data_IF_435877637163
#
_entry.id   IF_435877637163
#
_cell.length_a   1.000
_cell.length_b   1.000
_cell.length_c   1.000
_cell.angle_alpha   90.00
_cell.angle_beta   90.00
_cell.angle_gamma   90.00
#
_symmetry.space_group_name_H-M   'P 1'
#
loop_
_entity.id
_entity.type
_entity.pdbx_description
1 polymer ?
#
# COMPACT_ATOMS: atom_id res chain seq x y z
N UNK A 1 -24.16 9.50 59.46
CA UNK A 1 -23.49 9.08 58.11
C UNK A 1 -24.16 9.41 57.06
N UNK A 2 -24.99 10.61 56.48
CA UNK A 2 -25.93 10.97 55.53
C UNK A 2 -25.60 11.89 54.11
N UNK A 3 -24.40 12.84 55.14
CA UNK A 3 -23.78 14.02 55.08
C UNK A 3 -22.45 13.71 53.80
N UNK A 4 -22.00 12.59 54.28
CA UNK A 4 -20.47 12.06 53.11
C UNK A 4 -20.84 11.85 51.58
N UNK A 5 -22.14 11.52 51.72
CA UNK A 5 -22.67 10.41 50.07
C UNK A 5 -22.72 11.49 49.21
N UNK A 6 -23.66 12.50 49.82
CA UNK A 6 -24.37 13.71 48.60
C UNK A 6 -23.30 14.67 47.69
N UNK A 7 -21.96 14.82 49.29
CA UNK A 7 -20.61 15.82 48.49
C UNK A 7 -19.85 15.16 47.73
N UNK A 8 -19.57 13.43 47.68
CA UNK A 8 -19.79 12.62 46.40
C UNK A 8 -19.72 12.52 45.07
N UNK A 9 -21.23 12.10 45.36
CA UNK A 9 -22.56 12.35 44.37
C UNK A 9 -22.14 13.82 43.46
N UNK A 10 -22.29 14.98 44.40
CA UNK A 10 -22.24 16.35 43.66
C UNK A 10 -20.61 16.44 42.83
N UNK A 11 -19.46 15.77 43.22
CA UNK A 11 -18.28 15.94 42.91
C UNK A 11 -18.67 14.73 41.35
N UNK A 12 -19.10 14.28 40.88
CA UNK A 12 -19.37 13.06 40.02
C UNK A 12 -20.06 13.70 39.02
N UNK A 13 -20.97 15.07 39.58
CA UNK A 13 -21.56 15.72 38.18
C UNK A 13 -21.39 16.94 37.71
N UNK A 14 -19.60 17.31 37.92
CA UNK A 14 -19.23 18.81 37.78
C UNK A 14 -17.68 18.65 37.21
N UNK A 15 -18.18 17.07 36.65
CA UNK A 15 -16.82 16.84 35.22
C UNK A 15 -18.18 17.22 33.86
N UNK A 16 -18.62 18.12 33.82
CA UNK A 16 -18.98 18.80 32.65
C UNK A 16 -17.64 19.02 31.65
N UNK A 17 -17.39 17.86 30.59
CA UNK A 17 -16.89 18.05 29.22
C UNK A 17 -16.62 19.93 29.33
N UNK A 18 -15.17 20.05 29.34
CA UNK A 18 -14.48 21.11 28.55
C UNK A 18 -14.61 20.14 27.11
N UNK A 19 -15.01 21.58 26.21
CA UNK A 19 -15.13 20.97 25.04
C UNK A 19 -13.75 20.50 24.54
N UNK A 20 -13.53 19.20 23.80
CA UNK A 20 -11.88 18.96 23.44
C UNK A 20 -11.22 19.96 22.85
N UNK A 21 -10.26 20.93 23.31
CA UNK A 21 -9.51 21.68 22.60
C UNK A 21 -9.40 21.06 21.61
N UNK A 22 -10.11 21.62 20.66
CA UNK A 22 -9.88 21.14 19.02
C UNK A 22 -8.36 21.18 18.46
N UNK A 23 -7.64 20.81 19.10
CA UNK A 23 -6.47 20.67 18.44
C UNK A 23 -5.97 20.48 16.82
N UNK A 24 -5.48 21.94 16.53
CA UNK A 24 -5.08 22.05 15.29
C UNK A 24 -4.42 21.28 14.41
N UNK A 25 -5.57 20.07 14.19
CA UNK A 25 -4.78 18.96 13.33
C UNK A 25 -4.00 19.36 11.76
N UNK A 26 -4.21 20.37 11.06
CA UNK A 26 -3.46 20.78 10.12
C UNK A 26 -3.12 22.42 10.09
N UNK A 27 -1.47 22.79 10.28
CA UNK A 27 -1.08 23.64 10.30
C UNK A 27 0.10 23.89 9.32
N UNK A 28 0.37 25.28 8.77
CA UNK A 28 1.20 25.48 7.70
C UNK A 28 2.50 25.04 8.35
N UNK A 29 3.25 24.97 9.59
CA UNK A 29 4.31 24.06 10.32
C UNK A 29 4.57 22.70 10.23
N UNK A 30 3.16 22.23 9.88
CA UNK A 30 3.47 20.59 9.90
C UNK A 30 3.33 20.20 8.37
N UNK A 31 2.83 20.81 7.46
CA UNK A 31 3.05 20.63 6.54
C UNK A 31 4.52 21.25 5.64
N UNK A 32 4.83 22.12 5.92
CA UNK A 32 6.26 22.47 5.67
C UNK A 32 7.21 21.90 6.19
N UNK A 33 7.55 20.93 7.72
CA UNK A 33 8.12 20.40 7.72
C UNK A 33 7.98 18.77 6.84
N UNK A 34 6.78 18.22 7.00
CA UNK A 34 6.54 17.48 5.75
C UNK A 34 6.93 17.52 4.42
N UNK A 35 7.01 18.41 3.87
CA UNK A 35 7.23 18.54 2.65
C UNK A 35 9.16 18.82 2.41
N UNK A 36 9.52 19.38 3.64
CA UNK A 36 11.10 19.55 4.02
C UNK A 36 11.66 18.32 3.88
N UNK A 37 10.96 17.04 4.97
CA UNK A 37 11.20 15.74 4.92
C UNK A 37 11.19 14.44 4.02
N UNK A 38 10.46 15.39 2.87
CA UNK A 38 9.90 14.28 2.04
C UNK A 38 10.89 13.78 1.15
N UNK A 39 11.95 14.28 0.09
CA UNK A 39 13.22 14.44 -0.24
C UNK A 39 14.05 12.97 0.67
N UNK A 40 14.15 13.68 1.78
CA UNK A 40 15.02 12.86 2.64
C UNK A 40 14.49 11.48 2.82
N UNK A 41 13.18 11.25 3.34
CA UNK A 41 12.59 9.78 2.95
C UNK A 41 12.58 9.05 1.55
N UNK A 42 12.28 10.03 0.91
CA UNK A 42 12.45 9.89 -0.68
C UNK A 42 13.56 8.85 -0.95
N UNK A 43 15.03 9.59 -0.80
CA UNK A 43 16.26 9.18 -0.90
C UNK A 43 16.21 7.93 0.24
N UNK A 44 16.49 7.80 1.00
CA UNK A 44 16.21 6.86 1.88
C UNK A 44 16.02 5.67 1.52
N UNK A 45 14.31 5.70 1.13
CA UNK A 45 13.44 4.46 0.51
C UNK A 45 14.40 3.87 -0.43
N UNK A 46 14.87 5.01 -1.07
CA UNK A 46 15.15 4.03 -2.85
C UNK A 46 16.26 3.79 -2.80
N UNK A 47 17.81 4.04 -1.88
CA UNK A 47 18.41 4.00 -1.71
C UNK A 47 18.63 2.96 -0.85
N UNK A 48 17.65 2.18 0.03
CA UNK A 48 17.61 1.09 0.77
C UNK A 48 17.24 -0.25 -0.47
N UNK A 49 15.65 0.17 -0.65
CA UNK A 49 14.93 -0.65 -1.50
C UNK A 49 15.35 -0.93 -3.22
N UNK A 50 16.35 -0.60 -4.03
CA UNK A 50 17.42 -0.37 -5.27
C UNK A 50 18.48 -0.27 -4.58
N UNK A 51 19.16 0.48 -4.07
CA UNK A 51 20.90 0.24 -4.21
C UNK A 51 21.57 -0.57 -3.34
N UNK A 52 20.71 -0.69 -2.09
CA UNK A 52 21.03 -2.03 -1.23
C UNK A 52 20.34 -3.40 -1.50
N UNK A 53 19.06 -3.07 -1.98
CA UNK A 53 18.52 -4.19 -2.18
C UNK A 53 17.81 -4.79 -0.88
N UNK A 54 17.97 -3.96 0.49
CA UNK A 54 17.71 -4.42 1.44
C UNK A 54 16.71 -3.65 2.18
N UNK A 55 15.75 -4.42 2.99
CA UNK A 55 14.78 -3.08 3.68
C UNK A 55 14.02 -2.95 2.95
N UNK A 56 13.19 -3.41 2.80
CA UNK A 56 11.98 -3.70 1.97
C UNK A 56 10.86 -2.60 2.60
N UNK A 57 11.12 -1.70 3.05
CA UNK A 57 10.12 -0.96 3.88
C UNK A 57 8.37 -0.60 3.64
N UNK A 58 8.77 -0.30 2.38
CA UNK A 58 7.10 0.02 1.26
C UNK A 58 6.60 -1.50 0.91
N UNK A 59 7.23 -2.86 1.31
CA UNK A 59 6.23 -3.72 1.20
C UNK A 59 5.41 -4.30 2.58
N UNK A 60 5.97 -3.54 3.75
CA UNK A 60 4.90 -3.98 4.65
C UNK A 60 4.09 -2.45 4.88
N UNK A 61 2.45 -3.34 5.36
CA UNK A 61 1.63 -2.28 5.44
C UNK A 61 1.86 -1.03 6.51
N UNK A 62 2.56 -1.44 8.04
CA UNK A 62 3.23 -0.85 8.51
C UNK A 62 5.01 0.07 8.18
N UNK A 63 4.73 1.15 7.35
CA UNK A 63 5.51 1.87 6.62
C UNK A 63 6.71 2.27 7.52
N UNK A 64 7.70 1.24 8.12
CA UNK A 64 8.61 1.47 9.19
C UNK A 64 9.53 2.84 8.98
N UNK A 65 9.88 3.52 7.34
CA UNK A 65 10.62 4.39 6.95
C UNK A 65 9.65 5.68 7.42
N UNK A 66 8.45 5.78 7.64
CA UNK A 66 7.76 6.70 8.27
C UNK A 66 7.21 6.74 9.93
N UNK A 67 6.97 5.43 10.22
CA UNK A 67 6.66 5.35 11.42
C UNK A 67 7.90 5.56 12.74
N UNK A 68 9.55 5.22 12.02
CA UNK A 68 10.26 5.31 12.61
C UNK A 68 10.71 6.61 13.06
N UNK A 69 10.86 7.75 11.81
CA UNK A 69 11.12 8.52 12.10
C UNK A 69 10.26 9.58 12.78
N UNK A 70 8.83 9.50 12.41
CA UNK A 70 8.08 10.18 13.07
C UNK A 70 7.64 10.13 14.71
N UNK A 71 8.12 8.13 15.08
CA UNK A 71 8.85 8.36 16.71
C UNK A 71 9.61 9.20 17.26
N UNK A 72 11.24 9.10 16.13
CA UNK A 72 12.15 10.27 16.44
C UNK A 72 11.44 11.58 16.73
N UNK A 73 11.32 11.77 16.14
CA UNK A 73 10.34 13.67 15.63
C UNK A 73 9.68 13.39 17.25
N UNK A 74 8.99 12.89 17.51
CA UNK A 74 8.23 12.46 18.83
C UNK A 74 8.92 12.61 20.22
N UNK A 75 9.75 11.82 20.26
CA UNK A 75 10.88 11.70 21.24
C UNK A 75 11.59 13.24 21.15
N UNK A 76 11.77 13.78 20.26
CA UNK A 76 12.63 14.88 20.15
C UNK A 76 11.85 15.90 20.14
N UNK A 77 10.69 15.99 19.92
CA UNK A 77 9.13 17.10 20.79
C UNK A 77 8.84 17.18 21.66
N UNK A 78 8.98 16.02 23.09
CA UNK A 78 9.02 15.50 24.30
C UNK A 78 9.78 15.87 24.73
N UNK A 79 10.88 16.00 24.30
CA UNK A 79 11.76 16.40 24.89
C UNK A 79 12.03 18.36 24.88
N UNK A 80 11.90 18.36 23.73
CA UNK A 80 11.86 19.82 23.58
C UNK A 80 10.56 20.73 24.31
N UNK A 81 9.37 19.85 24.26
CA UNK A 81 8.25 20.94 24.83
C UNK A 81 8.63 20.91 26.43
N UNK A 82 9.61 20.49 27.15
CA UNK A 82 9.97 20.46 28.51
C UNK A 82 10.83 21.68 28.67
N UNK A 83 11.65 22.32 27.59
CA UNK A 83 12.09 23.53 27.47
C UNK A 83 11.20 24.66 26.71
N UNK A 84 10.35 24.61 25.59
CA UNK A 84 10.06 25.29 24.80
C UNK A 84 8.53 24.82 24.35
N UNK A 85 7.53 25.00 25.80
CA UNK A 85 6.19 24.33 25.47
C UNK A 85 4.82 24.99 24.47
N UNK A 86 5.35 26.38 24.17
CA UNK A 86 5.14 27.38 23.24
C UNK A 86 5.18 26.91 21.97
N UNK A 87 5.96 26.13 21.77
CA UNK A 87 6.49 26.02 20.08
C UNK A 87 7.04 24.46 19.81
N UNK A 88 6.46 23.52 20.72
CA UNK A 88 6.39 21.95 20.51
C UNK A 88 4.67 21.30 19.47
N UNK A 89 4.96 20.60 18.70
CA UNK A 89 4.76 19.98 17.98
C UNK A 89 2.76 19.49 18.74
N UNK A 90 1.66 19.89 18.35
CA UNK A 90 0.53 19.28 18.39
C UNK A 90 0.54 17.85 17.94
N UNK A 91 -0.40 16.75 18.92
CA UNK A 91 -0.59 15.69 18.15
C UNK A 91 -1.33 15.32 17.33
N UNK A 92 -2.10 16.70 16.92
CA UNK A 92 -2.84 16.79 15.26
C UNK A 92 -1.88 16.88 14.37
N UNK A 93 -0.44 17.50 14.42
CA UNK A 93 0.52 17.99 13.34
C UNK A 93 1.48 16.97 13.65
N UNK A 94 1.39 16.31 14.67
CA UNK A 94 2.40 14.67 14.70
C UNK A 94 1.56 13.65 13.49
N UNK A 95 0.60 13.63 13.69
CA UNK A 95 -0.22 13.12 13.07
C UNK A 95 -0.48 13.61 11.36
N UNK A 96 -0.51 14.27 11.23
CA UNK A 96 -0.61 15.08 9.68
C UNK A 96 0.93 14.92 8.98
N UNK A 97 2.21 14.81 9.96
CA UNK A 97 3.09 14.37 9.49
C UNK A 97 3.17 13.09 9.15
N UNK A 98 2.86 12.25 9.83
CA UNK A 98 2.69 10.52 9.65
C UNK A 98 1.55 10.41 8.54
N UNK A 99 0.66 11.39 7.95
CA UNK A 99 -0.46 10.84 7.12
C UNK A 99 0.29 11.35 5.92
N UNK A 100 1.01 12.83 5.71
CA UNK A 100 1.98 13.08 4.46
C UNK A 100 3.09 12.37 3.97
N UNK A 101 3.75 11.81 4.67
CA UNK A 101 4.54 11.18 4.79
C UNK A 101 4.33 9.88 4.61
N UNK A 102 3.43 9.43 5.08
CA UNK A 102 2.95 8.19 4.24
C UNK A 102 2.33 8.12 2.94
N UNK A 103 1.71 9.01 2.73
CA UNK A 103 1.29 9.22 1.34
C UNK A 103 2.42 9.38 0.20
N UNK A 104 3.31 10.52 0.79
CA UNK A 104 4.92 10.55 0.23
C UNK A 104 5.77 8.81 -0.51
N UNK A 105 5.83 8.11 1.18
CA UNK A 105 6.59 7.06 0.97
C UNK A 105 5.31 5.88 0.29
N UNK A 106 4.10 5.85 -0.09
CA UNK A 106 3.51 4.88 -1.08
C UNK A 106 3.99 5.27 -2.34
N UNK A 107 4.17 6.58 -2.69
CA UNK A 107 4.40 7.50 -4.23
C UNK A 107 5.67 6.54 -4.43
N UNK A 108 6.85 6.72 -3.72
CA UNK A 108 8.11 6.49 -3.83
C UNK A 108 8.54 4.94 -3.69
N UNK A 109 7.33 4.48 -3.64
CA UNK A 109 7.41 2.76 -3.23
C UNK A 109 7.86 1.83 -4.44
N UNK A 110 8.72 0.69 -4.04
CA UNK A 110 9.09 -0.40 -4.71
C UNK A 110 7.88 -0.38 -5.90
N UNK A 111 6.86 -1.13 -5.77
CA UNK A 111 5.72 -1.14 -6.65
C UNK A 111 4.98 -0.10 -6.79
N UNK A 112 5.96 1.00 -7.57
CA UNK A 112 5.14 2.34 -8.23
C UNK A 112 6.42 3.12 -8.73
N UNK A 113 6.54 4.03 -8.37
CA UNK A 113 7.71 4.52 -8.65
C UNK A 113 9.15 4.31 -9.18
N UNK A 114 9.40 3.29 -8.35
CA UNK A 114 10.58 2.88 -8.71
C UNK A 114 10.53 1.48 -10.04
N UNK A 115 9.40 1.14 -10.48
CA UNK A 115 9.06 0.93 -11.31
C UNK A 115 8.78 1.48 -12.99
N UNK A 116 8.45 2.59 -12.31
CA UNK A 116 7.66 3.56 -13.72
C UNK A 116 9.12 4.45 -13.93
N UNK A 117 10.01 4.74 -13.48
CA UNK A 117 11.14 5.27 -13.78
C UNK A 117 11.90 4.48 -14.94
N UNK A 118 12.44 2.73 -14.44
CA UNK A 118 13.00 2.16 -15.37
C UNK A 118 12.02 1.78 -16.72
N UNK A 119 11.04 2.03 -16.43
CA UNK A 119 9.69 1.27 -17.75
C UNK A 119 9.62 2.53 -18.76
N UNK A 120 10.02 3.46 -18.01
CA UNK A 120 9.85 5.08 -19.25
C UNK A 120 11.50 5.06 -19.88
N UNK A 121 12.61 4.26 -19.56
CA UNK A 121 13.84 4.64 -20.42
C UNK A 121 14.23 3.13 -20.94
N UNK A 122 13.66 1.78 -20.22
CA UNK A 122 14.59 1.19 -20.57
C UNK A 122 13.90 0.50 -21.95
N UNK A 123 12.32 0.45 -22.63
CA UNK A 123 12.37 -0.48 -23.59
C UNK A 123 13.34 0.18 -25.15
N UNK A 124 13.72 1.54 -25.06
CA UNK A 124 14.17 2.03 -26.23
C UNK A 124 15.71 2.01 -26.15
N UNK A 125 15.97 1.68 -25.13
CA UNK A 125 17.46 1.47 -24.45
C UNK A 125 18.07 0.12 -24.71
N UNK A 126 17.27 -0.36 -24.47
CA UNK A 126 17.72 -2.26 -24.56
C UNK A 126 17.17 -2.34 -25.94
N UNK A 127 16.29 -2.06 -26.65
CA UNK A 127 15.96 -2.41 -28.06
C UNK A 127 16.83 -2.57 -29.09
N UNK A 128 17.39 -3.48 -29.73
CA UNK A 128 18.06 -4.35 -30.81
C UNK A 128 17.64 -5.10 -31.76
N UNK A 129 18.55 -5.28 -33.52
CA UNK A 129 17.95 -6.45 -33.89
C UNK A 129 17.70 -7.72 -33.69
N UNK A 130 18.43 -7.97 -32.41
CA UNK A 130 18.31 -9.84 -31.67
C UNK A 130 16.70 -9.95 -31.18
N UNK A 131 16.28 -8.93 -30.35
CA UNK A 131 15.27 -8.93 -29.58
C UNK A 131 13.81 -8.33 -29.82
N UNK A 132 14.42 -7.68 -31.26
CA UNK A 132 13.20 -7.10 -31.89
C UNK A 132 11.83 -6.24 -31.56
N UNK A 133 12.70 -5.41 -30.00
CA UNK A 133 11.33 -5.05 -29.72
C UNK A 133 11.11 -3.48 -30.36
N UNK A 134 11.25 -2.87 -31.33
CA UNK A 134 11.56 -1.95 -32.29
C UNK A 134 10.06 -2.36 -32.46
N UNK A 135 9.62 -3.72 -33.14
CA UNK A 135 8.71 -3.68 -33.86
C UNK A 135 7.55 -4.69 -33.19
N UNK A 136 8.27 -4.95 -31.82
CA UNK A 136 7.43 -6.08 -31.66
C UNK A 136 6.40 -4.69 -30.22
N UNK A 137 7.17 -4.01 -29.56
CA UNK A 137 6.77 -2.88 -28.69
C UNK A 137 6.76 -2.05 -28.59
N UNK A 138 8.04 -1.03 -29.21
CA UNK A 138 8.04 0.44 -29.33
C UNK A 138 7.02 0.88 -30.53
N UNK A 139 7.09 -0.14 -31.52
CA UNK A 139 5.53 0.16 -32.66
C UNK A 139 4.46 0.74 -31.83
N UNK A 140 4.05 -0.27 -30.61
CA UNK A 140 2.69 -0.08 -30.12
C UNK A 140 3.04 0.83 -28.70
N UNK A 141 3.74 1.78 -28.61
CA UNK A 141 3.88 2.53 -27.56
C UNK A 141 4.25 4.09 -28.08
N UNK A 142 3.13 4.77 -27.62
CA UNK A 142 3.71 6.30 -28.01
C UNK A 142 4.90 6.67 -27.73
N UNK A 143 5.86 7.26 -28.56
CA UNK A 143 6.94 7.55 -28.48
C UNK A 143 7.20 9.29 -27.03
N UNK A 144 5.98 9.80 -26.88
CA UNK A 144 5.84 10.62 -25.62
C UNK A 144 5.78 10.49 -24.62
N UNK A 145 5.62 9.32 -24.17
CA UNK A 145 4.94 8.47 -22.91
C UNK A 145 6.97 8.28 -22.40
N UNK A 146 7.55 7.65 -23.26
CA UNK A 146 8.83 7.01 -22.71
C UNK A 146 10.31 7.97 -22.97
N UNK A 147 11.27 7.69 -22.82
CA UNK A 147 12.39 8.42 -23.08
C UNK A 147 12.62 8.12 -24.30
N UNK A 148 13.16 8.51 -25.26
CA UNK A 148 13.50 8.32 -26.85
C UNK A 148 14.83 8.82 -27.04
N UNK A 149 15.85 9.91 -26.06
CA UNK A 149 16.76 9.97 -26.16
C UNK A 149 17.71 9.53 -25.57
N UNK A 150 18.45 9.04 -27.07
CA UNK A 150 20.01 7.94 -26.49
C UNK A 150 21.27 8.32 -26.02
N UNK A 151 21.25 9.88 -25.51
CA UNK A 151 22.25 10.53 -24.18
C UNK A 151 21.69 10.31 -23.06
N UNK A 152 20.22 10.86 -22.85
CA UNK A 152 19.82 11.00 -21.77
C UNK A 152 19.65 9.12 -21.38
N UNK A 153 19.59 7.84 -22.46
CA UNK A 153 19.30 6.66 -21.75
C UNK A 153 20.86 6.38 -21.70
N UNK A 154 21.56 6.73 -22.12
CA UNK A 154 22.99 5.90 -21.61
C UNK A 154 23.21 6.38 -20.56
N UNK A 155 23.36 8.23 -20.26
CA UNK A 155 23.60 8.66 -18.72
C UNK A 155 22.66 7.98 -17.63
N UNK A 156 21.53 7.30 -17.93
CA UNK A 156 20.74 6.35 -16.58
C UNK A 156 21.52 5.43 -16.33
N UNK A 157 21.70 4.61 -17.45
CA UNK A 157 21.74 3.31 -17.62
C UNK A 157 23.92 3.16 -17.08
N UNK A 158 24.37 4.14 -17.57
CA UNK A 158 26.05 3.79 -17.42
C UNK A 158 26.34 4.48 -16.38
N UNK A 159 25.84 5.82 -15.79
CA UNK A 159 25.69 6.90 -15.02
C UNK A 159 26.97 7.68 -15.48
N UNK A 160 27.79 8.30 -14.68
CA UNK A 160 28.59 9.36 -14.52
C UNK A 160 28.47 10.65 -15.17
N UNK A 161 26.65 10.55 -15.45
CA UNK A 161 26.47 11.92 -15.93
C UNK A 161 25.52 12.67 -14.62
N UNK A 162 24.87 13.61 -14.74
CA UNK A 162 24.16 14.82 -13.94
C UNK A 162 22.76 14.85 -14.47
N UNK A 163 21.63 14.24 -13.15
CA UNK A 163 20.33 14.70 -14.44
C UNK A 163 20.16 15.95 -14.45
N UNK A 164 20.85 16.85 -13.91
CA UNK A 164 20.79 18.47 -13.42
C UNK A 164 21.25 19.35 -14.75
N UNK A 165 21.38 18.10 -15.76
CA UNK A 165 21.66 18.91 -17.28
C UNK A 165 20.61 19.28 -17.62
N UNK A 166 20.77 20.67 -18.60
CA UNK A 166 19.36 21.18 -19.09
C UNK A 166 19.08 20.11 -20.48
N UNK A 167 19.85 19.37 -21.30
CA UNK A 167 19.55 18.14 -22.15
C UNK A 167 18.63 17.06 -21.47
N UNK A 168 18.91 16.75 -20.82
CA UNK A 168 18.29 15.64 -19.92
C UNK A 168 17.45 15.89 -19.34
N UNK A 169 17.51 17.06 -18.78
CA UNK A 169 16.09 17.38 -17.95
C UNK A 169 14.84 17.75 -19.22
N UNK A 170 15.69 18.50 -20.33
CA UNK A 170 14.35 18.67 -21.31
C UNK A 170 13.88 17.64 -22.22
N UNK A 171 14.59 16.62 -22.25
CA UNK A 171 14.46 15.06 -22.69
C UNK A 171 13.01 14.52 -22.08
N UNK A 172 13.49 14.30 -20.85
CA UNK A 172 12.66 13.42 -19.51
C UNK A 172 12.00 14.66 -19.08
N UNK A 173 11.27 15.84 -19.41
CA UNK A 173 10.06 16.68 -19.39
C UNK A 173 8.68 16.30 -19.89
N UNK A 174 8.87 16.18 -21.15
CA UNK A 174 7.44 15.17 -22.04
C UNK A 174 7.10 14.04 -21.24
N UNK A 175 7.86 12.64 -20.66
CA UNK A 175 7.46 12.03 -20.14
C UNK A 175 7.09 11.89 -18.92
N UNK A 176 7.78 12.98 -18.41
CA UNK A 176 8.14 13.22 -16.42
C UNK A 176 6.20 13.83 -16.36
N UNK A 177 6.19 14.93 -17.36
CA UNK A 177 4.88 15.56 -17.25
C UNK A 177 3.31 14.77 -17.22
N UNK A 178 3.53 13.94 -18.47
CA UNK A 178 2.73 12.89 -18.45
C UNK A 178 2.03 12.06 -17.11
N UNK A 179 3.22 11.06 -17.34
CA UNK A 179 3.32 10.42 -16.29
C UNK A 179 2.99 10.70 -14.55
N UNK A 180 3.59 12.04 -14.59
CA UNK A 180 2.98 13.00 -13.52
C UNK A 180 1.37 13.16 -13.57
N UNK A 181 0.93 14.00 -14.12
CA UNK A 181 -0.55 13.83 -14.43
C UNK A 181 -1.18 12.74 -14.51
N UNK A 182 -0.81 11.62 -14.57
CA UNK A 182 -1.47 10.85 -14.91
C UNK A 182 -1.72 10.10 -12.82
N UNK A 183 -0.40 9.89 -12.66
CA UNK A 183 -0.71 9.67 -10.81
C UNK A 183 -1.26 10.41 -10.27
N UNK A 184 -0.79 11.88 -10.47
CA UNK A 184 -1.79 12.88 -10.07
C UNK A 184 -3.41 12.67 -10.16
N UNK A 185 -3.96 12.32 -11.03
CA UNK A 185 -5.02 11.63 -11.89
C UNK A 185 -5.38 10.05 -10.86
N UNK A 186 -4.68 9.91 -11.46
CA UNK A 186 -5.12 8.02 -10.18
C UNK A 186 -5.08 8.08 -8.65
N UNK A 187 -4.22 9.03 -7.91
CA UNK A 187 -4.29 9.56 -6.66
C UNK A 187 -5.64 10.25 -6.21
N UNK A 188 -5.77 11.01 -6.81
CA UNK A 188 -7.49 11.79 -6.60
C UNK A 188 -8.32 10.83 -6.90
N UNK A 189 -8.38 9.90 -7.99
CA UNK A 189 -9.78 8.78 -7.95
C UNK A 189 -9.72 8.28 -6.44
N UNK A 190 -8.50 7.49 -6.32
CA UNK A 190 -8.52 6.78 -5.07
C UNK A 190 -8.99 7.20 -4.22
N UNK A 191 -8.90 8.75 -3.87
CA UNK A 191 -8.74 9.55 -2.38
C UNK A 191 -10.09 10.04 -2.71
N UNK A 192 -11.30 9.94 -4.06
CA UNK A 192 -12.56 10.43 -3.84
C UNK A 192 -13.65 8.80 -3.69
N UNK A 193 -12.77 7.63 -4.24
CA UNK A 193 -13.07 6.73 -3.61
C UNK A 193 -13.32 6.65 -2.06
N UNK A 194 -12.06 6.70 -1.62
CA UNK A 194 -12.27 6.44 0.12
C UNK A 194 -12.65 7.17 0.52
N UNK A 195 -12.93 8.68 0.14
CA UNK A 195 -13.89 10.04 0.72
C UNK A 195 -15.26 9.38 0.63
N UNK A 196 -16.13 8.53 -0.03
CA UNK A 196 -17.32 7.96 -0.27
C UNK A 196 -17.29 7.05 0.92
N UNK A 197 -16.21 6.02 0.72
CA UNK A 197 -16.83 4.99 1.31
C UNK A 197 -16.35 5.00 3.30
N UNK A 198 -15.81 6.40 3.36
CA UNK A 198 -14.93 6.50 4.89
C UNK A 198 -15.99 6.69 5.92
N UNK A 199 -16.98 6.68 5.37
CA UNK A 199 -18.33 7.29 6.57
C UNK A 199 -18.57 5.32 6.53
N UNK A 200 -19.32 4.97 5.70
CA UNK A 200 -19.59 3.65 5.69
C UNK A 200 -18.48 2.57 6.73
N UNK A 201 -17.13 2.90 6.35
CA UNK A 201 -16.82 2.31 7.18
C UNK A 201 -16.24 2.40 8.53
N UNK A 202 -15.98 3.59 9.09
CA UNK A 202 -15.93 4.48 10.24
C UNK A 202 -16.82 4.72 11.35
N UNK A 203 -17.89 5.01 10.66
CA UNK A 203 -19.00 5.34 11.21
C UNK A 203 -20.20 3.84 11.49
N UNK A 204 -20.63 3.10 10.30
CA UNK A 204 -21.72 2.15 10.20
C UNK A 204 -20.99 0.75 10.38
N UNK A 205 -20.13 0.18 9.76
CA UNK A 205 -19.57 -0.51 10.05
C UNK A 205 -17.96 -1.15 10.70
N UNK A 206 -17.96 0.23 11.23
CA UNK A 206 -16.56 0.60 12.48
C UNK A 206 -15.54 -0.58 12.61
N UNK A 207 -14.79 -0.24 11.32
CA UNK A 207 -13.30 -1.06 11.15
C UNK A 207 -12.31 -0.62 11.88
N UNK A 208 -11.95 -1.49 12.49
CA UNK A 208 -10.89 -1.45 13.81
C UNK A 208 -9.41 -0.66 13.69
N UNK A 209 -8.99 -0.71 11.93
CA UNK A 209 -7.76 0.04 11.79
C UNK A 209 -6.78 -0.15 13.08
N UNK A 210 -6.13 -1.61 13.00
CA UNK A 210 -5.38 -1.76 13.55
C UNK A 210 -3.79 -1.23 13.73
N UNK A 211 -3.53 -1.56 12.53
CA UNK A 211 -2.11 -0.41 11.95
C UNK A 211 -2.01 0.81 12.24
N UNK A 212 -3.26 1.84 12.44
CA UNK A 212 -3.23 3.05 12.75
C UNK A 212 -3.16 2.86 14.60
N UNK A 213 -3.09 2.04 15.14
CA UNK A 213 -2.94 2.21 16.75
C UNK A 213 -1.59 2.46 17.08
N UNK A 214 -0.73 2.13 16.11
CA UNK A 214 0.84 2.72 16.68
C UNK A 214 0.97 3.58 16.56
N UNK A 215 0.92 4.36 14.99
CA UNK A 215 0.78 5.53 15.23
C UNK A 215 0.05 6.59 15.16
N UNK A 216 -1.00 6.63 16.46
CA UNK A 216 -1.57 7.37 17.13
C UNK A 216 -1.20 7.02 18.11
N UNK A 217 -0.92 6.11 18.88
CA UNK A 217 -0.08 5.84 20.16
C UNK A 217 0.89 7.11 20.53
N UNK A 218 1.94 6.84 19.25
CA UNK A 218 3.05 7.99 18.96
C UNK A 218 2.98 9.20 19.09
N UNK A 219 2.23 9.77 18.26
CA UNK A 219 1.57 10.96 17.80
C UNK A 219 1.07 11.59 19.49
N UNK A 220 0.00 10.59 19.96
CA UNK A 220 -0.64 11.01 21.10
C UNK A 220 -0.47 10.30 22.57
N UNK A 221 0.25 9.76 23.06
CA UNK A 221 0.15 8.61 23.97
C UNK A 221 1.89 8.42 24.68
N UNK A 222 2.65 8.99 23.32
CA UNK A 222 4.18 8.75 23.74
C UNK A 222 4.69 8.47 25.19
N UNK A 223 4.42 9.47 26.14
CA UNK A 223 5.06 9.31 27.75
C UNK A 223 4.10 7.87 28.44
N UNK A 224 3.34 7.38 27.89
CA UNK A 224 2.50 6.73 28.63
C UNK A 224 2.91 4.97 28.03
N UNK A 225 3.55 4.88 26.58
CA UNK A 225 4.37 3.80 26.31
C UNK A 225 5.45 3.77 26.55
N UNK A 226 6.22 5.30 26.60
CA UNK A 226 7.68 5.02 27.65
C UNK A 226 7.87 4.97 29.23
N UNK A 227 6.77 4.94 29.61
CA UNK A 227 6.65 4.49 31.33
C UNK A 227 6.39 3.22 31.24
N UNK A 228 5.75 2.07 30.20
CA UNK A 228 5.21 1.11 30.04
C UNK A 228 6.45 0.38 30.36
N UNK A 229 6.71 -0.80 31.67
CA UNK A 229 7.68 -2.09 31.91
C UNK A 229 7.39 -3.37 30.51
N UNK A 230 6.29 -3.27 30.60
CA UNK A 230 5.92 -4.15 29.20
C UNK A 230 6.04 -3.60 27.58
N UNK A 231 6.17 -2.61 27.13
CA UNK A 231 6.81 -2.38 26.20
C UNK A 231 8.35 -2.50 26.30
N UNK A 232 9.37 -2.37 27.08
CA UNK A 232 10.28 -2.17 27.40
C UNK A 232 10.65 -3.44 27.60
N UNK A 233 10.28 -4.44 27.79
CA UNK A 233 10.31 -5.88 27.82
C UNK A 233 10.26 -6.66 26.78
N UNK A 234 9.23 -6.18 26.03
CA UNK A 234 9.16 -6.78 24.51
C UNK A 234 10.11 -6.27 23.72
N UNK A 235 10.65 -5.01 23.95
CA UNK A 235 11.55 -4.04 22.79
C UNK A 235 12.97 -4.83 23.17
N UNK A 236 13.10 -5.20 24.21
CA UNK A 236 14.16 -5.58 24.66
C UNK A 236 14.60 -6.89 23.95
N UNK A 237 13.91 -7.86 24.28
CA UNK A 237 13.53 -8.95 23.78
C UNK A 237 13.90 -9.02 21.89
N UNK A 238 13.13 -8.59 21.30
CA UNK A 238 12.59 -8.39 19.91
C UNK A 238 13.74 -7.41 19.29
N UNK A 239 14.30 -6.57 19.76
CA UNK A 239 15.16 -6.04 19.45
C UNK A 239 16.49 -6.35 19.72
N UNK A 240 17.01 -7.06 21.04
CA UNK A 240 17.92 -8.10 21.20
C UNK A 240 18.11 -8.93 20.06
N UNK A 241 17.10 -10.18 20.04
CA UNK A 241 17.75 -10.94 19.02
C UNK A 241 17.63 -10.52 17.66
N UNK A 242 16.96 -9.31 17.08
CA UNK A 242 17.37 -8.53 15.52
C UNK A 242 18.78 -7.91 15.66
N UNK A 243 19.21 -7.53 16.68
CA UNK A 243 20.53 -6.77 17.10
C UNK A 243 21.31 -8.29 16.84
N UNK A 244 21.10 -9.34 17.83
CA UNK A 244 22.05 -10.62 17.94
C UNK A 244 22.55 -11.29 16.63
N UNK A 245 21.33 -11.28 15.61
CA UNK A 245 20.97 -11.94 14.29
C UNK A 245 21.79 -10.79 13.38
N UNK A 246 21.76 -9.48 13.56
CA UNK A 246 22.09 -8.82 13.06
C UNK A 246 24.04 -8.49 13.37
N UNK A 247 24.45 -8.66 14.23
CA UNK A 247 25.98 -9.00 14.59
C UNK A 247 26.32 -10.24 14.00
N UNK A 248 25.76 -11.42 14.28
CA UNK A 248 25.76 -12.75 13.33
C UNK A 248 26.17 -12.29 11.62
N UNK A 249 25.66 -11.54 11.03
CA UNK A 249 25.69 -11.44 9.30
C UNK A 249 26.93 -10.66 9.48
N UNK A 250 27.41 -9.44 10.44
CA UNK A 250 28.60 -9.14 9.83
C UNK A 250 29.88 -9.62 10.99
N UNK A 251 29.21 -10.53 11.62
CA UNK A 251 30.68 -11.93 12.29
C UNK A 251 29.91 -12.93 11.89
N UNK A 252 30.24 -13.87 11.48
CA UNK A 252 29.60 -15.00 10.96
C UNK A 252 29.78 -16.42 11.95
N UNK A 253 30.75 -15.72 12.87
CA UNK A 253 31.07 -17.04 14.07
C UNK A 253 30.41 -16.55 15.26
N UNK A 254 30.00 -15.77 15.20
CA UNK A 254 28.29 -15.83 16.09
C UNK A 254 27.57 -16.95 15.87
N UNK A 255 26.72 -17.56 17.11
CA UNK A 255 25.57 -18.54 16.94
C UNK A 255 24.19 -17.38 16.30
N UNK A 256 23.87 -17.67 15.09
CA UNK A 256 21.97 -17.42 14.42
C UNK A 256 20.98 -17.65 15.68
N UNK A 257 20.21 -16.97 16.17
CA UNK A 257 18.95 -17.40 16.52
C UNK A 257 18.01 -17.47 15.68
N UNK A 258 17.59 -19.23 15.16
CA UNK A 258 16.93 -19.19 14.05
C UNK A 258 15.31 -18.70 13.89
N UNK A 259 15.20 -17.32 13.50
CA UNK A 259 13.80 -17.22 13.78
C UNK A 259 13.34 -17.32 12.56
N UNK A 260 13.83 -17.00 11.03
CA UNK A 260 13.64 -16.63 9.72
C UNK A 260 13.95 -18.19 9.15
N UNK A 261 13.14 -19.10 8.49
CA UNK A 261 13.25 -20.29 8.18
C UNK A 261 13.50 -21.15 8.76
N UNK A 262 13.28 -20.91 10.20
CA UNK A 262 13.20 -22.19 11.48
C UNK A 262 13.17 -23.77 11.26
N UNK A 263 11.99 -23.95 10.09
CA UNK A 263 11.64 -25.12 9.80
C UNK A 263 11.45 -25.10 8.00
N UNK A 264 12.26 -25.66 7.21
CA UNK A 264 12.64 -25.86 6.03
C UNK A 264 11.92 -26.84 5.48
N UNK A 265 10.62 -27.09 5.16
CA UNK A 265 9.89 -27.98 4.97
C UNK A 265 10.36 -29.23 3.44
N UNK A 266 11.18 -28.59 2.47
CA UNK A 266 11.96 -28.44 1.90
C UNK A 266 12.58 -29.57 1.82
N UNK A 267 13.61 -29.89 3.06
CA UNK A 267 14.83 -30.91 3.96
C UNK A 267 14.16 -31.90 4.26
N UNK A 268 12.31 -32.10 4.49
CA UNK A 268 12.05 -33.19 4.72
C UNK A 268 11.27 -33.85 3.80
N UNK A 269 10.44 -33.33 3.59
CA UNK A 269 9.19 -33.49 2.23
C UNK A 269 9.41 -33.58 0.66
N UNK A 270 10.87 -34.63 0.57
CA UNK A 270 11.17 -34.86 -0.99
C UNK A 270 10.55 -35.47 -1.07
N UNK A 271 9.89 -36.55 -1.07
CA UNK A 271 9.28 -37.63 -1.73
C UNK A 271 7.43 -36.77 -1.90
N UNK A 272 7.09 -37.76 -3.15
CA UNK A 272 5.59 -37.02 -3.92
C UNK A 272 4.88 -38.14 -3.10
N UNK A 273 3.65 -37.62 -3.18
CA UNK A 273 3.25 -36.35 -2.98
C UNK A 273 2.85 -35.21 -1.98
N UNK A 274 4.21 -35.26 -0.48
CA UNK A 274 4.46 -34.41 -0.33
C UNK A 274 5.23 -33.11 -0.60
N UNK A 275 6.50 -33.46 -1.30
CA UNK A 275 7.32 -32.89 -2.21
C UNK A 275 6.07 -31.36 -3.04
N UNK A 276 4.80 -31.54 -3.24
CA UNK A 276 4.37 -30.69 -3.70
C UNK A 276 4.04 -29.32 -2.47
N UNK A 277 4.13 -29.26 -1.44
CA UNK A 277 4.42 -28.45 -0.41
C UNK A 277 5.39 -28.33 0.31
N UNK A 278 6.90 -28.50 -0.32
CA UNK A 278 7.82 -28.94 0.19
C UNK A 278 8.62 -27.28 0.32
N UNK A 279 7.98 -25.86 -0.29
CA UNK A 279 8.56 -25.05 -0.38
C UNK A 279 7.72 -23.99 0.40
N UNK A 280 6.68 -24.56 1.44
CA UNK A 280 6.57 -23.82 2.77
C UNK A 280 7.66 -24.11 3.37
N UNK A 281 7.70 -22.44 4.08
CA UNK A 281 9.09 -22.84 5.17
C UNK A 281 8.30 -22.11 6.65
N UNK A 282 8.51 -22.14 7.42
CA UNK A 282 8.09 -21.63 9.23
C UNK A 282 8.87 -20.92 9.41
N UNK A 283 8.53 -19.55 9.56
CA UNK A 283 9.31 -18.23 10.18
C UNK A 283 8.47 -17.62 11.17
N UNK A 284 9.40 -17.39 12.24
CA UNK A 284 8.65 -16.80 13.40
C UNK A 284 9.24 -15.22 13.65
N UNK A 285 8.05 -14.33 12.93
CA UNK A 285 8.39 -12.83 12.66
C UNK A 285 7.56 -12.19 14.14
N UNK A 286 8.65 -11.84 14.94
CA UNK A 286 8.22 -11.33 16.36
C UNK A 286 7.30 -10.27 16.08
N UNK A 287 7.47 -9.26 15.08
CA UNK A 287 7.10 -8.33 14.57
C UNK A 287 5.28 -8.30 14.34
N UNK A 288 5.89 -9.20 13.33
CA UNK A 288 4.14 -10.06 12.82
C UNK A 288 2.83 -10.20 13.37
N UNK A 289 3.65 -11.03 14.40
CA UNK A 289 2.88 -11.66 16.08
C UNK A 289 2.06 -10.37 16.79
N UNK A 290 3.11 -9.65 16.95
CA UNK A 290 2.38 -8.24 17.30
C UNK A 290 1.38 -7.43 16.90
N UNK A 291 1.69 -7.81 15.37
CA UNK A 291 0.44 -6.49 14.79
C UNK A 291 -0.88 -7.62 14.29
N UNK A 292 -0.59 -9.29 14.40
CA UNK A 292 -1.87 -10.21 14.48
C UNK A 292 -2.61 -10.12 15.51
N UNK A 293 -2.25 -9.88 17.07
CA UNK A 293 -2.83 -9.47 18.14
C UNK A 293 -4.14 -8.84 17.88
N UNK A 294 -4.04 -7.96 17.14
CA UNK A 294 -4.99 -7.13 16.67
C UNK A 294 -5.82 -7.59 15.87
N UNK A 295 -5.95 -8.65 15.34
CA UNK A 295 -6.90 -9.45 14.31
C UNK A 295 -8.11 -9.58 14.96
N UNK A 296 -9.11 -10.20 14.79
CA UNK A 296 -10.52 -10.35 15.11
C UNK A 296 -10.05 -12.49 14.62
N UNK A 297 -11.18 -13.35 15.97
CA UNK A 297 -10.03 -14.60 16.26
C UNK A 297 -11.17 -15.14 15.10
N UNK A 298 -12.11 -14.78 14.33
CA UNK A 298 -12.50 -15.36 12.89
C UNK A 298 -12.06 -15.39 11.78
N UNK A 299 -10.91 -14.02 11.46
CA UNK A 299 -10.26 -14.20 10.58
C UNK A 299 -8.93 -14.51 10.69
N UNK A 300 -8.02 -14.33 11.89
CA UNK A 300 -6.81 -15.36 12.54
C UNK A 300 -7.29 -16.83 12.43
N UNK A 301 -8.76 -17.62 12.64
CA UNK A 301 -8.71 -18.93 12.44
C UNK A 301 -8.69 -19.25 10.30
N UNK A 302 -9.61 -18.30 10.20
CA UNK A 302 -9.72 -18.12 8.29
C UNK A 302 -8.15 -18.38 7.95
N UNK A 303 -7.21 -17.36 8.38
CA UNK A 303 -6.00 -17.37 7.92
C UNK A 303 -5.25 -18.55 7.71
N UNK A 304 -5.18 -19.55 9.24
CA UNK A 304 -4.28 -20.95 9.21
C UNK A 304 -5.33 -22.03 8.36
N UNK A 305 -6.60 -21.98 8.62
CA UNK A 305 -7.26 -22.78 8.15
C UNK A 305 -7.18 -23.01 6.24
N UNK A 306 -7.21 -21.83 5.43
CA UNK A 306 -7.09 -21.67 4.07
C UNK A 306 -5.91 -21.73 3.71
N UNK A 307 -4.97 -21.74 4.79
CA UNK A 307 -3.39 -21.88 4.31
C UNK A 307 -3.59 -23.95 4.18
N UNK A 308 -3.68 -24.27 5.04
CA UNK A 308 -3.80 -25.65 5.31
C UNK A 308 -4.44 -26.36 4.56
N UNK A 309 -5.94 -25.63 3.44
CA UNK A 309 -6.89 -26.55 2.64
C UNK A 309 -6.43 -26.25 1.19
N UNK A 310 -5.46 -25.04 0.98
CA UNK A 310 -4.32 -25.05 -0.30
C UNK A 310 -3.10 -25.44 -0.28
N UNK A 311 -1.94 -25.99 1.00
CA UNK A 311 -1.51 -27.03 0.89
C UNK A 311 -2.15 -28.23 0.71
N UNK A 312 -3.35 -28.50 0.86
CA UNK A 312 -4.32 -30.12 0.77
C UNK A 312 -4.82 -29.83 -0.88
N UNK A 313 -4.83 -28.93 -1.29
CA UNK A 313 -5.14 -29.00 -2.88
C UNK A 313 -4.04 -29.09 -3.33
N UNK A 314 -2.75 -28.26 -3.34
CA UNK A 314 -1.12 -28.67 -3.73
C UNK A 314 -0.94 -30.26 -3.83
N UNK A 315 -0.94 -31.24 -2.95
CA UNK A 315 -0.53 -32.00 -2.37
C UNK A 315 -1.68 -33.26 -3.00
N UNK A 316 -3.14 -33.03 -3.32
CA UNK A 316 -4.27 -33.76 -3.96
C UNK A 316 -3.85 -33.51 -5.18
N UNK A 317 -3.43 -32.50 -6.18
CA UNK A 317 -3.27 -32.29 -7.13
C UNK A 317 -1.42 -33.01 -7.75
N UNK A 318 -0.85 -32.97 -6.67
CA UNK A 318 -0.19 -34.09 -7.07
C UNK A 318 0.16 -35.30 -7.27
N UNK A 319 -1.09 -35.93 -6.21
CA UNK A 319 -1.79 -37.31 -5.90
C UNK A 319 -2.34 -37.96 -7.44
N UNK A 320 -2.84 -36.63 -8.05
CA UNK A 320 -3.87 -36.88 -8.95
C UNK A 320 -3.08 -36.53 -10.32
N UNK A 321 -1.47 -36.26 -10.72
CA UNK A 321 -0.81 -36.81 -11.07
C UNK A 321 -1.14 -34.82 -12.41
N UNK A 322 -2.02 -34.59 -11.78
CA UNK A 322 -2.73 -33.05 -12.72
C UNK A 322 -1.48 -31.74 -12.55
N UNK A 323 -0.88 -32.00 -11.40
CA UNK A 323 -0.11 -30.70 -11.63
C UNK A 323 1.09 -30.23 -12.52
N UNK A 324 1.20 -31.16 -13.52
CA UNK A 324 1.83 -30.96 -14.73
C UNK A 324 1.11 -30.07 -15.47
N UNK A 325 -0.39 -29.72 -15.62
CA UNK A 325 -0.73 -28.84 -16.17
C UNK A 325 -0.19 -27.70 -15.80
N UNK A 326 0.19 -26.40 -17.05
CA UNK A 326 0.83 -25.55 -16.19
C UNK A 326 0.09 -24.36 -15.63
N UNK A 327 0.59 -23.87 -14.27
CA UNK A 327 -0.29 -23.37 -13.01
C UNK A 327 -1.43 -23.73 -12.53
N UNK A 328 -1.64 -25.35 -12.80
CA UNK A 328 -2.93 -25.44 -12.31
C UNK A 328 -2.23 -25.75 -10.66
N UNK A 329 -2.77 -25.84 -9.44
CA UNK A 329 -4.28 -25.38 -9.85
C UNK A 329 -4.45 -24.12 -9.90
N UNK A 330 -4.07 -23.13 -10.38
CA UNK A 330 -4.58 -22.05 -10.71
C UNK A 330 -4.25 -21.03 -9.48
N UNK A 331 -3.65 -21.23 -8.31
CA UNK A 331 -3.38 -20.61 -7.25
C UNK A 331 -3.58 -19.10 -7.25
N UNK A 332 -2.86 -18.57 -8.25
CA UNK A 332 -2.85 -16.89 -8.68
C UNK A 332 -4.03 -16.57 -9.18
N UNK A 333 -5.17 -17.27 -10.50
CA UNK A 333 -6.16 -16.83 -10.40
C UNK A 333 -7.11 -17.10 -9.14
N UNK A 334 -7.10 -17.73 -8.51
CA UNK A 334 -7.87 -17.97 -7.66
C UNK A 334 -7.96 -17.20 -6.71
N UNK A 335 -6.40 -16.70 -5.95
CA UNK A 335 -6.39 -15.58 -5.17
C UNK A 335 -7.02 -14.25 -6.33
N UNK A 336 -6.73 -13.91 -7.14
CA UNK A 336 -7.20 -13.09 -8.22
C UNK A 336 -8.87 -12.91 -7.66
N UNK A 337 -9.33 -13.92 -8.05
CA UNK A 337 -10.78 -14.14 -7.88
C UNK A 337 -11.47 -14.09 -6.28
N UNK A 338 -10.54 -14.42 -5.56
CA UNK A 338 -10.85 -13.97 -4.22
C UNK A 338 -10.38 -12.27 -3.99
N UNK A 339 -9.93 -11.56 -4.65
CA UNK A 339 -9.98 -10.22 -4.52
C UNK A 339 -10.96 -9.34 -5.17
N UNK A 340 -11.04 -9.95 -6.00
CA UNK A 340 -12.44 -9.39 -7.00
C UNK A 340 -13.53 -9.58 -6.27
N UNK A 341 -13.88 -11.20 -5.59
CA UNK A 341 -14.78 -11.24 -4.96
C UNK A 341 -15.17 -10.61 -3.92
N UNK A 342 -14.42 -10.37 -2.75
CA UNK A 342 -14.34 -9.16 -1.88
C UNK A 342 -14.66 -7.64 -2.37
N UNK A 343 -13.90 -7.05 -3.44
CA UNK A 343 -14.16 -5.88 -4.07
C UNK A 343 -15.58 -5.78 -4.48
N UNK A 344 -16.67 -6.90 -4.76
CA UNK A 344 -17.69 -7.16 -5.53
C UNK A 344 -18.30 -7.08 -4.51
N UNK A 345 -18.79 -7.92 -3.07
CA UNK A 345 -18.72 -8.24 -2.15
C UNK A 345 -19.02 -6.92 -0.94
N UNK A 346 -17.77 -6.31 -1.26
CA UNK A 346 -18.07 -4.92 -0.45
C UNK A 346 -19.08 -3.94 -1.41
N UNK A 347 -19.21 -3.44 -2.41
CA UNK A 347 -20.15 -3.24 -3.15
C UNK A 347 -20.95 -3.67 -2.86
N UNK A 348 -21.40 -4.69 -2.59
CA UNK A 348 -22.87 -5.25 -2.10
C UNK A 348 -23.43 -5.13 -1.82
N UNK A 349 -22.34 -5.32 0.06
CA UNK A 349 -22.58 -5.03 1.40
C UNK A 349 -23.07 -3.46 1.61
N UNK A 350 -22.48 -2.54 0.92
CA UNK A 350 -22.61 -1.41 0.72
C UNK A 350 -23.45 -1.07 -0.40
N UNK A 351 -24.40 -1.17 -0.93
CA UNK A 351 -25.70 -0.88 -2.11
C UNK A 351 -26.38 0.24 -1.09
N UNK A 352 -26.84 -0.16 -0.19
CA UNK A 352 -28.03 0.43 0.71
C UNK A 352 -27.08 1.94 0.93
N UNK A 353 -26.39 1.93 1.69
CA UNK A 353 -25.51 3.22 1.93
C UNK A 353 -25.21 3.98 0.63
N UNK A 354 -24.78 3.45 -0.44
CA UNK A 354 -23.91 3.62 -1.80
C UNK A 354 -25.64 4.71 -2.81
N UNK A 355 -26.58 3.82 -2.43
CA UNK A 355 -27.99 4.59 -2.29
C UNK A 355 -28.42 5.85 -2.06
N UNK A 356 -28.05 5.92 -0.89
CA UNK A 356 -28.30 6.81 0.09
C UNK A 356 -26.91 8.24 -0.27
N UNK A 357 -25.96 7.58 -0.76
CA UNK A 357 -25.06 8.69 -1.41
C UNK A 357 -25.59 9.66 -2.95
N UNK A 358 -26.32 8.86 -3.80
CA UNK A 358 -26.77 8.88 -4.51
C UNK A 358 -28.44 9.56 -4.58
N UNK A 359 -28.67 9.51 -2.82
CA UNK A 359 -30.22 10.29 -2.92
C UNK A 359 -29.69 11.63 -2.30
N UNK A 360 -28.69 11.68 -2.02
CA UNK A 360 -27.85 12.92 -1.59
C UNK A 360 -27.55 13.98 -2.35
N UNK A 361 -26.84 13.13 -3.17
CA UNK A 361 -26.13 14.07 -4.45
C UNK A 361 -27.28 14.88 -5.23
N UNK A 362 -28.05 14.43 -5.38
CA UNK A 362 -29.70 14.92 -5.92
C UNK A 362 -30.38 15.68 -4.91
N UNK A 363 -29.88 16.15 -3.64
CA UNK A 363 -30.61 16.69 -2.77
C UNK A 363 -32.30 16.28 -2.62
N UNK A 364 -32.64 14.62 -2.43
CA UNK A 364 -33.51 13.86 -2.29
C UNK A 364 -33.85 13.52 -1.52
N UNK A 365 -35.49 13.46 -0.50
CA UNK A 365 -34.93 12.29 0.64
C UNK A 365 -34.77 10.61 0.72
N UNK A 366 -34.37 10.84 2.04
CA UNK A 366 -33.36 9.56 2.44
C UNK A 366 -31.79 10.12 2.04
N UNK A 367 -31.50 11.15 1.72
CA UNK A 367 -29.83 11.61 1.87
C UNK A 367 -29.60 11.23 2.93
N UNK A 368 -27.82 11.23 3.04
CA UNK A 368 -26.72 11.27 3.98
C UNK A 368 -26.78 13.02 4.59
N UNK A 369 -26.61 13.14 6.11
CA UNK A 369 -25.84 14.34 6.72
C UNK A 369 -24.83 14.31 6.31
N UNK A 370 -23.93 15.28 5.46
CA UNK A 370 -22.74 15.28 5.10
C UNK A 370 -21.97 16.34 5.70
N UNK A 371 -22.46 17.28 6.88
CA UNK A 371 -21.97 18.41 7.90
C UNK A 371 -20.66 18.06 8.23
N UNK A 372 -20.10 16.75 8.52
CA UNK A 372 -19.14 16.10 8.86
C UNK A 372 -18.00 16.01 8.15
N UNK A 373 -18.48 16.03 6.80
CA UNK A 373 -17.74 14.76 5.98
C UNK A 373 -16.53 16.14 5.23
N UNK A 374 -15.52 16.00 5.40
CA UNK A 374 -14.23 16.90 4.51
C UNK A 374 -14.55 17.30 3.34
N UNK A 375 -15.31 16.48 2.49
CA UNK A 375 -15.61 16.72 0.99
C UNK A 375 -17.25 16.07 1.17
N UNK A 376 -17.77 17.32 -0.05
CA UNK A 376 -19.36 16.62 -0.53
C UNK A 376 -19.72 15.41 -0.97
N UNK A 377 -20.61 14.71 -0.95
CA UNK A 377 -20.43 13.24 -1.78
C UNK A 377 -21.06 13.96 -3.03
N UNK A 378 -21.65 14.87 -3.40
CA UNK A 378 -21.68 15.43 -4.94
C UNK A 378 -20.06 15.43 -5.53
N UNK A 379 -19.32 16.36 -5.16
CA UNK A 379 -18.09 16.47 -5.85
C UNK A 379 -17.41 15.00 -5.35
N UNK A 380 -17.17 14.28 -4.34
CA UNK A 380 -16.45 13.24 -4.29
C UNK A 380 -17.28 12.25 -5.58
N UNK A 381 -17.91 12.00 -5.59
CA UNK A 381 -18.84 10.48 -6.81
C UNK A 381 -18.66 11.42 -8.32
N UNK A 382 -19.07 13.12 -8.22
CA UNK A 382 -18.88 13.43 -9.90
C UNK A 382 -17.04 13.16 -9.94
N UNK A 383 -16.22 13.97 -8.92
CA UNK A 383 -14.86 13.42 -8.85
C UNK A 383 -14.57 12.14 -9.27
N UNK A 384 -14.48 11.52 -8.22
CA UNK A 384 -14.86 9.81 -9.28
C UNK A 384 -14.64 9.09 -10.55
N UNK A 385 -16.01 9.63 -10.70
CA UNK A 385 -16.53 9.40 -12.41
C UNK A 385 -15.85 10.06 -13.30
N UNK A 386 -15.67 11.65 -13.04
CA UNK A 386 -14.98 12.16 -14.39
C UNK A 386 -13.41 11.79 -14.04
N UNK A 387 -12.49 10.97 -13.09
CA UNK A 387 -11.34 10.71 -13.00
C UNK A 387 -11.21 9.63 -13.38
N UNK A 388 -12.15 8.53 -13.54
CA UNK A 388 -12.95 7.61 -14.08
C UNK A 388 -12.13 6.99 -15.47
N UNK A 389 -13.21 7.95 -16.11
CA UNK A 389 -13.46 8.17 -17.57
C UNK A 389 -11.82 8.96 -18.11
N UNK A 390 -11.50 9.86 -17.45
CA UNK A 390 -10.04 10.18 -17.79
C UNK A 390 -8.91 9.35 -17.96
N UNK A 391 -8.58 8.11 -16.78
CA UNK A 391 -8.03 7.65 -17.10
C UNK A 391 -8.03 6.30 -18.11
N UNK A 392 -9.51 5.96 -18.32
CA UNK A 392 -10.21 4.99 -19.08
C UNK A 392 -9.34 5.82 -20.89
N UNK A 393 -10.25 7.34 -20.88
CA UNK A 393 -9.34 8.14 -22.06
C UNK A 393 -7.77 8.13 -22.50
N UNK A 394 -6.92 8.14 -21.59
CA UNK A 394 -5.65 8.49 -21.64
C UNK A 394 -5.08 6.83 -22.03
N UNK A 395 -6.02 5.72 -21.30
CA UNK A 395 -5.40 4.39 -22.05
C UNK A 395 -5.57 4.11 -23.27
N UNK A 396 -6.69 5.00 -23.87
CA UNK A 396 -7.59 4.80 -25.33
C UNK A 396 -6.18 5.82 -26.12
N UNK A 397 -6.11 6.56 -25.59
CA UNK A 397 -5.44 7.86 -26.18
C UNK A 397 -4.41 7.31 -26.51
N UNK A 398 -3.56 6.58 -25.78
CA UNK A 398 -2.16 5.77 -25.80
C UNK A 398 -2.16 4.57 -26.85
N UNK A 399 -3.64 4.20 -27.13
CA UNK A 399 -3.86 3.14 -28.66
C UNK A 399 -4.80 1.79 -28.26
N UNK A 400 -5.06 1.99 -26.99
CA UNK A 400 -6.04 0.83 -26.28
C UNK A 400 -7.07 0.73 -26.57
N UNK A 401 -7.97 -0.17 -26.78
CA UNK A 401 -9.34 -0.66 -27.13
C UNK A 401 -10.33 0.10 -25.70
N UNK A 402 -11.30 0.79 -25.84
CA UNK A 402 -11.93 1.04 -25.15
C UNK A 402 -12.60 0.36 -24.24
N UNK A 403 -13.07 -0.77 -24.72
CA UNK A 403 -13.23 -1.98 -23.66
C UNK A 403 -12.17 -2.53 -22.71
N UNK A 404 -11.08 -3.07 -23.14
CA UNK A 404 -10.09 -3.27 -22.61
C UNK A 404 -9.43 -2.28 -21.19
N UNK A 405 -9.60 -1.15 -21.50
CA UNK A 405 -9.68 0.11 -20.87
C UNK A 405 -10.29 -0.19 -19.66
N UNK A 406 -11.35 -0.07 -20.17
CA UNK A 406 -12.66 -0.28 -19.01
C UNK A 406 -12.69 -1.31 -17.84
N UNK A 407 -12.11 -2.24 -18.79
CA UNK A 407 -12.47 -3.51 -17.98
C UNK A 407 -10.98 -3.27 -17.13
N UNK A 408 -10.33 -3.28 -17.62
CA UNK A 408 -8.76 -2.53 -17.04
C UNK A 408 -8.68 -2.11 -15.49
N UNK A 409 -9.71 -0.63 -15.88
CA UNK A 409 -9.71 0.00 -14.30
C UNK A 409 -11.27 -1.01 -13.25
N UNK A 410 -11.89 -0.99 -14.22
CA UNK A 410 -12.65 -1.56 -13.22
C UNK A 410 -11.84 -2.81 -12.24
N UNK A 411 -11.24 -3.55 -12.93
CA UNK A 411 -10.87 -4.64 -11.61
C UNK A 411 -9.85 -3.77 -11.16
N UNK A 412 -8.81 -2.60 -11.63
CA UNK A 412 -7.63 -2.03 -10.72
C UNK A 412 -8.58 -1.59 -9.59
N UNK A 413 -9.76 -0.96 -9.66
CA UNK A 413 -10.29 -0.30 -8.88
C UNK A 413 -10.88 -1.45 -7.66
N UNK A 414 -11.20 -2.44 -8.24
CA UNK A 414 -11.96 -3.65 -7.17
C UNK A 414 -10.55 -3.81 -6.62
N UNK A 415 -9.51 -4.43 -7.06
CA UNK A 415 -8.42 -4.25 -6.03
C UNK A 415 -7.92 -3.30 -4.91
N UNK A 416 -8.34 -2.05 -5.63
CA UNK A 416 -7.78 -1.28 -5.18
C UNK A 416 -8.67 -1.18 -3.69
N UNK A 417 -10.41 -1.19 -3.90
CA UNK A 417 -11.02 -1.58 -2.86
C UNK A 417 -10.80 -2.79 -2.24
N UNK A 418 -10.95 -3.86 -2.72
CA UNK A 418 -10.11 -5.06 -1.44
C UNK A 418 -9.42 -4.59 -0.51
N UNK A 419 -8.22 -4.64 -1.06
CA UNK A 419 -7.01 -4.23 0.02
C UNK A 419 -7.11 -2.89 0.60
N UNK A 420 -7.89 -2.36 0.28
CA UNK A 420 -8.43 -0.85 1.57
C UNK A 420 -8.97 -1.54 2.52
N UNK A 421 -10.33 -2.47 1.97
CA UNK A 421 -10.70 -2.68 3.17
C UNK A 421 -9.90 -3.92 3.71
N UNK A 422 -9.26 -4.23 3.40
CA UNK A 422 -8.85 -5.55 4.18
C UNK A 422 -7.48 -4.73 4.92
N UNK A 423 -6.91 -3.80 4.51
CA UNK A 423 -6.07 -3.39 5.10
C UNK A 423 -6.74 -2.12 6.95
N UNK A 424 -7.79 -2.39 6.09
CA UNK A 424 -8.95 -1.14 7.56
C UNK A 424 -9.40 -2.41 8.58
N UNK A 425 -9.65 -3.70 8.07
CA UNK A 425 -10.20 -4.91 8.76
C UNK A 425 -8.86 -5.34 9.19
N UNK A 426 -8.10 -6.25 8.88
CA UNK A 426 -6.76 -7.04 9.04
C UNK A 426 -5.62 -6.29 9.24
N UNK A 427 -5.16 -5.55 8.43
CA UNK A 427 -3.94 -4.77 8.46
C UNK A 427 -2.94 -5.25 8.66
N UNK A 428 -2.78 -6.74 7.69
CA UNK A 428 -2.12 -7.69 7.64
C UNK A 428 -0.74 -7.25 7.15
N UNK A 429 0.71 -7.85 7.81
CA UNK A 429 1.14 -7.09 7.57
C UNK A 429 2.25 -6.73 6.00
N UNK A 430 1.55 -7.64 5.20
CA UNK A 430 1.84 -7.52 3.66
C UNK A 430 0.77 -8.50 2.89
N UNK A 431 0.80 -8.36 1.71
CA UNK A 431 0.06 -8.44 0.59
C UNK A 431 0.30 -8.79 -0.61
N UNK A 432 0.78 -9.50 -1.22
CA UNK A 432 1.25 -9.68 -2.89
C UNK A 432 -0.15 -9.93 -3.39
N UNK A 433 0.19 -9.38 -5.15
CA UNK A 433 -0.92 -9.83 -6.27
C UNK A 433 0.58 -10.38 -7.16
N UNK A 434 1.44 -10.48 -7.41
CA UNK A 434 1.97 -10.35 -8.19
C UNK A 434 1.98 -11.37 -9.32
N UNK A 435 2.16 -10.48 -10.57
CA UNK A 435 1.63 -11.32 -12.25
C UNK A 435 -0.14 -11.65 -11.38
N UNK A 436 -1.08 -11.03 -11.20
CA UNK A 436 -1.98 -11.22 -11.12
C UNK A 436 -3.09 -9.59 -11.52
N UNK A 437 -1.99 -9.24 -12.45
CA UNK A 437 -2.68 -7.31 -12.49
C UNK A 437 -4.15 -7.84 -13.16
N UNK A 438 -4.45 -6.90 -13.90
CA UNK A 438 -5.56 -6.89 -14.50
C UNK A 438 -5.42 -6.67 -16.09
N UNK A 439 -4.10 -6.46 -16.46
CA UNK A 439 -3.57 -6.76 -17.56
C UNK A 439 -3.68 -8.75 -18.20
N UNK A 440 -2.95 -9.14 -16.74
CA UNK A 440 -3.00 -10.38 -16.97
C UNK A 440 -4.34 -11.15 -16.71
N UNK A 441 -5.22 -10.79 -15.85
CA UNK A 441 -6.39 -11.00 -16.02
C UNK A 441 -6.87 -11.11 -17.03
N UNK A 442 -7.45 -10.09 -18.24
CA UNK A 442 -7.65 -9.80 -18.61
C UNK A 442 -7.59 -10.68 -20.29
N UNK A 443 -5.84 -10.74 -20.80
CA UNK A 443 -5.21 -11.65 -21.66
C UNK A 443 -5.35 -13.04 -21.12
N UNK A 444 -5.89 -13.39 -19.81
CA UNK A 444 -5.62 -14.91 -19.98
C UNK A 444 -7.37 -15.51 -20.06
N UNK A 445 -8.34 -14.80 -19.86
CA UNK A 445 -9.52 -14.22 -20.30
C UNK A 445 -9.91 -14.56 -21.72
N UNK A 446 -9.36 -13.80 -22.74
CA UNK A 446 -9.71 -12.71 -23.85
C UNK A 446 -8.49 -13.86 -24.61
N UNK A 447 -7.73 -13.83 -24.29
CA UNK A 447 -6.51 -15.10 -25.08
C UNK A 447 -5.61 -13.84 -25.78
N UNK A 448 -4.27 -14.08 -26.20
CA UNK A 448 -3.20 -12.82 -26.31
C UNK A 448 -3.58 -12.72 -27.81
N UNK A 449 -3.99 -13.33 -28.55
CA UNK A 449 -4.07 -13.77 -30.18
C UNK A 449 -5.56 -12.79 -30.63
N UNK A 450 -6.63 -12.74 -29.58
CA UNK A 450 -7.78 -11.58 -30.08
C UNK A 450 -7.51 -10.70 -29.22
N UNK A 451 -6.48 -10.16 -28.83
CA UNK A 451 -6.19 -9.21 -28.34
C UNK A 451 -5.14 -7.80 -29.24
N UNK A 452 -5.91 -6.88 -29.83
CA UNK A 452 -4.41 -6.18 -30.44
C UNK A 452 -3.42 -5.51 -30.01
N UNK A 453 -1.95 -5.61 -30.97
CA UNK A 453 -0.88 -5.13 -30.44
C UNK A 453 -0.86 -4.12 -29.31
N UNK A 454 -1.53 -3.14 -30.13
CA UNK A 454 -1.33 -1.66 -29.42
C UNK A 454 -2.05 -2.10 -27.90
N UNK A 455 -3.15 -2.52 -27.25
CA UNK A 455 -3.78 -2.91 -26.37
C UNK A 455 -2.59 -3.33 -25.56
N UNK A 456 -1.63 -4.58 -26.11
CA UNK A 456 -0.77 -5.18 -25.57
C UNK A 456 0.46 -4.22 -25.11
N UNK A 457 1.04 -2.95 -26.00
CA UNK A 457 2.31 -2.41 -25.31
C UNK A 457 1.72 -1.09 -24.50
N UNK A 458 -0.21 -0.79 -24.50
CA UNK A 458 -0.14 -0.12 -23.43
C UNK A 458 -0.64 -0.74 -22.16
N UNK A 459 -1.11 -2.05 -21.94
CA UNK A 459 -0.84 -3.15 -21.02
C UNK A 459 0.66 -3.19 -20.47
N UNK A 460 1.46 -3.11 -21.21
CA UNK A 460 3.05 -3.07 -20.64
C UNK A 460 3.37 -2.30 -20.15
N UNK A 461 3.00 -0.65 -20.44
CA UNK A 461 3.49 0.29 -19.78
C UNK A 461 2.53 0.73 -18.83
N UNK A 462 1.55 -0.08 -18.02
CA UNK A 462 0.68 0.02 -17.25
C UNK A 462 1.46 -1.17 -16.08
N UNK A 463 2.00 -1.53 -16.30
CA UNK A 463 2.75 -2.84 -15.06
C UNK A 463 3.21 -2.28 -14.06
N UNK A 464 3.77 -1.03 -14.03
CA UNK A 464 4.20 -0.20 -12.93
C UNK A 464 3.40 -0.03 -11.63
N UNK A 465 2.39 -0.17 -12.31
CA UNK A 465 1.08 -0.12 -11.08
C UNK A 465 0.48 -1.11 -10.84
N UNK A 466 0.61 -2.48 -11.60
CA UNK A 466 -0.03 -3.55 -11.36
C UNK A 466 1.17 -4.74 -11.05
N UNK A 467 2.15 -4.64 -11.30
CA UNK A 467 3.47 -5.69 -10.73
C UNK A 467 3.04 -5.94 -9.20
N UNK A 468 3.02 -5.28 -8.58
CA UNK A 468 2.68 -5.29 -7.04
C UNK A 468 1.57 -4.81 -6.26
N UNK A 469 1.14 -5.14 -5.40
CA UNK A 469 -0.10 -3.79 -4.43
C UNK A 469 0.62 -3.60 -3.22
N UNK A 470 1.67 -4.04 -3.07
CA UNK A 470 2.37 -4.30 -1.34
C UNK A 470 1.81 -2.91 -1.05
N UNK A 471 2.03 -1.77 -1.65
CA UNK A 471 2.32 -0.23 -1.10
C UNK A 471 0.88 0.51 -1.70
N UNK A 472 0.21 -0.09 -2.10
CA UNK A 472 -1.40 0.19 -2.56
C UNK A 472 -2.14 1.48 -2.10
N UNK A 473 -1.85 2.56 -2.83
CA UNK A 473 -2.82 4.19 -2.38
C UNK A 473 -4.02 4.11 -1.99
N UNK A 474 -4.57 3.13 -1.81
CA UNK A 474 -5.99 3.04 -1.13
C UNK A 474 -5.87 2.45 -0.34
N UNK A 475 -5.01 2.00 0.38
CA UNK A 475 -5.14 1.79 2.12
C UNK A 475 -4.02 2.06 2.59
#
# INVERSE_FOLDING_TARGET
>A
MSCRATVKMNRAKNQETTPPHESKTVTFRSVALACGLMPLLAWWVVTAELVWYQSHSTGLSLFFHVTVPVLFIALANLAWKRKYPASALEPGELLTLYVLLSVAGAICSHDFLQILVPMIAYPDYAANPHNRWEQLVLAHIPSWAILTDREAETDLAIGNSTFYRWQILRAWATPLLFWFGFVCLLLLSLLFMNAILRKQWTERERLTFPILQIPIQICSNLPNLLRSRGFWIAFVIAGGIDLWNGLHVLHPSLPMIPMIEALRFQDYLIEQPWNAIAGTNLSVYLFAIGLIYFLPSDLAFSCWFFFLLYQFELVLTSTLGVHDLPGFPFVREQSAGGYLGLGILTLWFSRGYLRQVWLTMWNRPGGLNESGEALRYRTSVFGFLLSFGLLISVGVYMGAGIGAMTAFFVIFFLYGLAIARIRAELGPPAHDLYSTGPDVLISNAVGTRSMDDSTKGVFAMFYWMNRGYRSHFAA
#
